data_IF_219313884436
#
_entry.id   IF_219313884436
#
_cell.length_a   1.000
_cell.length_b   1.000
_cell.length_c   1.000
_cell.angle_alpha   90.00
_cell.angle_beta   90.00
_cell.angle_gamma   90.00
#
_symmetry.space_group_name_H-M   'P 1'
#
loop_
_entity.id
_entity.type
_entity.pdbx_description
1 polymer ?
#
# COMPACT_ATOMS: atom_id res chain seq x y z
N UNK A 1 19.47 -20.72 20.17
CA UNK A 1 18.59 -21.51 19.90
C UNK A 1 17.72 -21.96 18.93
N UNK A 2 17.17 -21.56 18.28
CA UNK A 2 16.52 -22.45 17.06
C UNK A 2 17.70 -23.07 16.23
N UNK A 3 19.39 -22.78 16.58
CA UNK A 3 20.30 -23.64 15.95
C UNK A 3 20.70 -25.24 17.14
N UNK A 4 19.98 -24.99 18.02
CA UNK A 4 19.95 -26.74 18.85
C UNK A 4 18.45 -26.97 18.67
N UNK A 5 17.81 -26.66 18.46
CA UNK A 5 16.29 -27.54 18.34
C UNK A 5 16.08 -28.32 17.54
N UNK A 6 16.54 -27.98 15.94
CA UNK A 6 16.21 -28.97 14.24
C UNK A 6 17.58 -28.44 13.35
N UNK A 7 18.77 -29.17 13.64
CA UNK A 7 19.49 -29.26 12.40
C UNK A 7 19.05 -29.66 11.07
N UNK A 8 17.93 -30.19 11.00
CA UNK A 8 17.61 -30.81 9.46
C UNK A 8 17.03 -29.20 8.76
N UNK A 9 16.19 -28.48 9.61
CA UNK A 9 15.85 -27.53 9.12
C UNK A 9 17.31 -26.59 8.51
N UNK A 10 17.99 -26.65 9.31
CA UNK A 10 19.50 -25.71 8.62
C UNK A 10 19.95 -25.55 7.46
N UNK A 11 19.91 -27.60 7.15
CA UNK A 11 20.14 -27.66 5.70
C UNK A 11 19.89 -27.33 4.35
N UNK A 12 18.18 -27.32 4.65
CA UNK A 12 17.04 -26.66 4.01
C UNK A 12 17.11 -25.00 4.15
N UNK A 13 17.69 -24.30 4.68
CA UNK A 13 18.00 -22.79 4.89
C UNK A 13 19.18 -22.45 4.47
N UNK A 14 20.15 -22.88 4.11
CA UNK A 14 21.41 -22.47 3.92
C UNK A 14 21.55 -21.89 2.19
N UNK A 15 20.22 -22.75 1.15
CA UNK A 15 20.28 -22.53 0.13
C UNK A 15 19.69 -21.13 -0.06
N UNK A 16 18.41 -21.23 0.61
CA UNK A 16 17.41 -19.71 0.65
C UNK A 16 18.30 -18.82 1.74
N UNK A 17 19.26 -18.82 2.12
CA UNK A 17 20.16 -17.51 2.87
C UNK A 17 21.42 -17.17 1.74
N UNK A 18 21.79 -17.85 1.44
CA UNK A 18 22.41 -17.93 0.08
C UNK A 18 21.49 -16.78 -0.84
N UNK A 19 20.71 -17.15 -1.25
CA UNK A 19 19.79 -16.51 -2.88
C UNK A 19 19.19 -15.09 -2.04
N UNK A 20 18.97 -15.16 -0.56
CA UNK A 20 18.42 -13.87 -0.13
C UNK A 20 19.69 -12.95 0.04
N UNK A 21 20.99 -13.71 0.34
CA UNK A 21 22.28 -12.64 0.96
C UNK A 21 22.52 -12.10 -0.96
N UNK A 22 22.50 -13.01 -1.92
CA UNK A 22 22.83 -12.52 -3.11
C UNK A 22 21.89 -11.47 -4.15
N UNK A 23 20.77 -11.84 -3.29
CA UNK A 23 19.31 -11.03 -3.95
C UNK A 23 19.78 -9.36 -3.53
N UNK A 24 20.21 -9.43 -1.72
CA UNK A 24 20.24 -8.42 -1.22
C UNK A 24 21.18 -7.54 -1.26
N UNK A 25 22.90 -8.06 -1.50
CA UNK A 25 23.86 -7.49 -2.62
C UNK A 25 23.25 -7.02 -3.75
N UNK A 26 22.74 -7.82 -4.67
CA UNK A 26 22.39 -6.75 -5.57
C UNK A 26 21.21 -5.92 -5.93
N UNK A 27 20.37 -6.23 -4.60
CA UNK A 27 19.57 -4.82 -4.87
C UNK A 27 20.30 -3.32 -3.55
N UNK A 28 21.32 -4.03 -3.21
CA UNK A 28 21.99 -3.06 -2.68
C UNK A 28 23.22 -2.52 -3.31
N UNK A 29 23.67 -3.27 -4.79
CA UNK A 29 24.22 -2.42 -5.32
C UNK A 29 23.36 -1.31 -6.40
N UNK A 30 22.33 -2.29 -7.40
CA UNK A 30 21.44 -1.37 -7.52
C UNK A 30 20.54 -0.20 -7.15
N UNK A 31 20.36 -0.37 -5.55
CA UNK A 31 19.85 0.95 -5.05
C UNK A 31 21.17 1.95 -4.94
N UNK A 32 22.13 1.53 -4.90
CA UNK A 32 23.34 2.67 -4.50
C UNK A 32 23.44 3.42 -6.33
N UNK A 33 23.49 2.67 -6.93
CA UNK A 33 23.42 3.08 -8.80
C UNK A 33 22.18 3.58 -9.15
N UNK A 34 20.96 3.18 -8.79
CA UNK A 34 19.62 3.75 -9.49
C UNK A 34 18.87 4.42 -8.39
N UNK A 35 19.26 4.21 -7.35
CA UNK A 35 17.97 5.32 -6.44
C UNK A 35 18.41 7.24 -6.42
N UNK A 36 20.01 7.35 -6.32
CA UNK A 36 20.40 8.73 -6.64
C UNK A 36 19.88 9.94 -7.80
N UNK A 37 19.80 9.05 -8.82
CA UNK A 37 19.41 9.87 -10.03
C UNK A 37 17.78 9.58 -10.45
N UNK A 38 17.20 8.71 -9.65
CA UNK A 38 15.45 8.72 -9.56
C UNK A 38 15.28 9.72 -8.37
N UNK A 39 15.68 9.60 -7.69
CA UNK A 39 15.63 10.86 -6.67
C UNK A 39 15.67 12.22 -6.85
N UNK A 40 16.45 12.35 -7.30
CA UNK A 40 16.90 13.47 -8.08
C UNK A 40 16.15 13.86 -9.24
N UNK A 41 15.85 12.68 -9.99
CA UNK A 41 14.85 13.62 -10.95
C UNK A 41 13.00 13.54 -10.54
N UNK A 42 13.08 13.43 -9.55
CA UNK A 42 11.54 13.44 -8.85
C UNK A 42 12.12 14.84 -7.73
N UNK A 43 12.55 15.60 -7.69
CA UNK A 43 13.16 16.73 -6.91
C UNK A 43 13.51 16.33 -5.37
N UNK A 44 14.38 15.64 -5.50
CA UNK A 44 14.08 14.58 -3.78
C UNK A 44 15.56 14.61 -3.67
N UNK A 45 16.51 14.53 -4.21
CA UNK A 45 17.93 14.70 -3.40
C UNK A 45 18.14 13.93 -2.36
N UNK A 46 19.14 12.91 -2.26
CA UNK A 46 18.82 12.09 -0.33
C UNK A 46 20.57 12.55 -0.60
N UNK A 47 21.02 13.47 0.34
CA UNK A 47 22.15 13.67 1.09
C UNK A 47 22.93 12.01 1.47
N UNK A 48 24.66 11.85 1.46
CA UNK A 48 25.09 10.38 1.45
C UNK A 48 24.22 9.84 3.03
N UNK A 49 24.16 10.95 4.05
CA UNK A 49 23.79 10.51 4.91
C UNK A 49 22.77 9.85 4.62
N UNK A 50 21.67 9.87 4.54
CA UNK A 50 20.11 9.83 3.97
C UNK A 50 20.60 8.41 3.38
N UNK A 51 21.17 8.30 2.05
CA UNK A 51 21.20 7.61 1.01
C UNK A 51 21.67 6.21 1.76
N UNK A 52 22.25 6.10 1.76
CA UNK A 52 22.87 4.57 3.30
C UNK A 52 21.77 3.87 4.00
N UNK A 53 21.14 4.94 4.61
CA UNK A 53 19.91 4.45 4.96
C UNK A 53 18.69 3.97 4.53
N UNK A 54 18.62 5.25 3.10
CA UNK A 54 17.44 4.47 2.10
C UNK A 54 17.55 3.05 1.39
N UNK A 55 19.07 2.76 1.12
CA UNK A 55 19.53 1.48 0.73
C UNK A 55 19.30 0.26 1.00
N UNK A 56 19.55 0.63 2.92
CA UNK A 56 19.54 -0.48 3.69
C UNK A 56 18.47 -1.16 3.77
N UNK A 57 17.34 0.41 3.67
CA UNK A 57 15.78 0.12 4.25
C UNK A 57 15.75 -0.93 3.11
N UNK A 58 15.85 -0.18 2.00
CA UNK A 58 15.62 -1.13 0.17
C UNK A 58 16.08 -2.96 0.54
N UNK A 59 17.26 -2.97 1.32
CA UNK A 59 18.17 -4.17 1.50
C UNK A 59 17.10 -5.03 2.10
N UNK A 60 17.26 -4.70 3.32
CA UNK A 60 16.54 -4.94 4.91
C UNK A 60 14.78 -5.07 4.47
N UNK A 61 14.25 -4.58 3.30
CA UNK A 61 12.71 -4.78 2.88
C UNK A 61 12.93 -5.77 1.79
N UNK A 62 13.69 -5.94 0.70
CA UNK A 62 13.59 -6.64 -0.34
C UNK A 62 14.17 -8.01 0.57
N UNK A 63 15.22 -8.27 0.99
CA UNK A 63 15.10 -9.03 1.65
C UNK A 63 14.23 -9.47 2.61
N UNK A 64 13.73 -9.15 3.26
CA UNK A 64 12.71 -9.75 4.73
C UNK A 64 11.34 -10.30 3.65
N UNK A 65 10.84 -9.21 2.48
CA UNK A 65 9.48 -9.53 1.85
C UNK A 65 9.87 -10.44 0.49
N UNK A 66 10.93 -10.23 -0.25
CA UNK A 66 10.76 -11.47 -1.19
C UNK A 66 11.53 -12.88 -0.49
N UNK A 67 12.49 -12.89 0.32
CA UNK A 67 12.92 -14.04 0.96
C UNK A 67 11.57 -14.87 1.70
N UNK A 68 10.35 -13.89 2.44
CA UNK A 68 9.57 -14.50 2.91
C UNK A 68 8.89 -15.10 2.05
N UNK A 69 9.08 -15.56 0.76
CA UNK A 69 8.05 -15.85 -0.76
C UNK A 69 8.77 -16.86 -0.89
N UNK A 70 10.18 -16.99 -0.62
CA UNK A 70 11.12 -18.51 -0.94
C UNK A 70 11.17 -19.42 0.09
N UNK A 71 10.99 -19.25 1.71
CA UNK A 71 10.53 -20.34 2.15
C UNK A 71 9.67 -19.76 3.36
N UNK A 72 9.32 -20.69 4.18
CA UNK A 72 8.32 -21.99 3.58
C UNK A 72 7.53 -21.29 2.07
N UNK A 73 7.19 -21.84 1.58
CA UNK A 73 6.42 -21.18 0.27
C UNK A 73 5.20 -20.60 1.17
N UNK A 74 4.99 -19.18 0.48
CA UNK A 74 4.15 -18.42 1.47
C UNK A 74 2.44 -18.22 0.55
N UNK A 75 1.78 -19.34 0.99
CA UNK A 75 0.35 -19.37 0.49
C UNK A 75 0.39 -19.51 -0.86
N UNK A 76 1.01 -20.73 -1.44
CA UNK A 76 1.01 -21.65 -2.43
C UNK A 76 -0.33 -21.53 -3.32
N UNK A 77 -1.40 -21.12 -2.33
CA UNK A 77 -2.50 -21.30 -2.68
C UNK A 77 -2.80 -19.90 -3.88
N UNK A 78 -2.52 -18.52 -3.29
CA UNK A 78 -2.72 -17.63 -3.94
C UNK A 78 -1.60 -17.29 -5.15
N UNK A 79 -0.49 -17.94 -4.69
CA UNK A 79 0.43 -17.88 -5.90
C UNK A 79 -0.48 -18.48 -7.16
N UNK A 80 -0.47 -19.63 -6.87
CA UNK A 80 -1.48 -20.49 -8.25
C UNK A 80 -2.50 -19.94 -8.48
N UNK A 81 -3.08 -19.22 -7.66
CA UNK A 81 -4.52 -18.48 -8.10
C UNK A 81 -3.66 -17.35 -9.35
N UNK A 82 -2.74 -16.90 -8.86
CA UNK A 82 -2.33 -15.45 -9.34
C UNK A 82 -1.84 -16.10 -11.14
N UNK A 83 -1.00 -17.14 -11.23
CA UNK A 83 -0.77 -17.65 -12.33
C UNK A 83 -1.92 -18.20 -12.91
N UNK A 84 -2.66 -18.88 -12.74
CA UNK A 84 -3.79 -19.72 -13.08
C UNK A 84 -4.88 -18.30 -14.12
N UNK A 85 -4.67 -17.41 -13.18
CA UNK A 85 -5.62 -16.38 -13.71
C UNK A 85 -4.69 -15.50 -14.81
N UNK A 86 -3.11 -15.46 -14.80
CA UNK A 86 -2.42 -14.86 -15.93
C UNK A 86 -2.92 -15.68 -16.92
N UNK A 87 -2.60 -17.08 -16.60
CA UNK A 87 -3.23 -17.97 -17.47
C UNK A 87 -4.38 -17.86 -18.61
N UNK A 88 -5.41 -17.85 -17.44
CA UNK A 88 -6.96 -17.09 -18.08
C UNK A 88 -6.45 -16.45 -19.18
N UNK A 89 -6.10 -15.05 -18.71
CA UNK A 89 -6.39 -14.11 -19.27
C UNK A 89 -5.16 -14.25 -20.91
N UNK A 90 -4.02 -14.51 -20.88
CA UNK A 90 -3.53 -15.20 -21.92
C UNK A 90 -4.25 -15.84 -23.20
N UNK A 91 -5.33 -16.20 -22.91
CA UNK A 91 -5.72 -16.95 -23.44
C UNK A 91 -7.22 -16.64 -23.68
N UNK A 92 -7.48 -15.25 -23.72
CA UNK A 92 -8.40 -14.17 -24.12
C UNK A 92 -9.14 -13.80 -22.94
N UNK A 93 -9.10 -14.89 -21.56
CA UNK A 93 -10.39 -14.39 -20.90
C UNK A 93 -10.17 -13.19 -19.91
N UNK A 94 -10.78 -12.42 -20.37
CA UNK A 94 -9.99 -10.76 -19.93
C UNK A 94 -10.91 -10.84 -18.52
N UNK A 95 -12.33 -11.33 -18.66
CA UNK A 95 -13.55 -11.05 -17.65
C UNK A 95 -13.51 -12.30 -16.11
N UNK A 96 -12.23 -12.12 -15.75
CA UNK A 96 -12.16 -12.92 -14.35
C UNK A 96 -12.95 -12.80 -13.51
N UNK A 97 -13.94 -14.11 -12.72
CA UNK A 97 -14.57 -13.95 -11.56
C UNK A 97 -13.72 -14.43 -10.22
N UNK A 98 -14.14 -13.85 -9.14
CA UNK A 98 -13.79 -14.55 -7.80
C UNK A 98 -14.96 -14.61 -6.99
N UNK A 99 -14.64 -15.07 -5.95
CA UNK A 99 -15.66 -15.33 -5.01
C UNK A 99 -15.60 -15.05 -3.79
N UNK A 100 -15.99 -13.60 -3.15
CA UNK A 100 -15.74 -13.13 -2.69
C UNK A 100 -16.35 -13.17 -0.87
N UNK A 101 -15.83 -14.16 -0.16
CA UNK A 101 -17.30 -14.35 1.08
C UNK A 101 -18.74 -15.24 0.30
N UNK A 102 -18.45 -15.85 -0.65
CA UNK A 102 -19.98 -16.35 -1.39
C UNK A 102 -20.02 -15.96 -2.35
N UNK A 103 -19.95 -14.25 -2.21
CA UNK A 103 -20.81 -13.46 -3.52
C UNK A 103 -19.46 -13.70 -4.88
N UNK A 104 -20.58 -13.60 -6.03
CA UNK A 104 -19.23 -13.50 -7.40
C UNK A 104 -18.72 -11.70 -7.19
N UNK A 105 -17.70 -11.35 -7.66
CA UNK A 105 -17.13 -10.26 -7.81
C UNK A 105 -16.15 -10.32 -9.13
N UNK A 106 -16.13 -9.56 -9.67
CA UNK A 106 -14.89 -9.05 -10.58
C UNK A 106 -13.13 -9.30 -9.74
N UNK A 107 -12.61 -9.80 -10.89
CA UNK A 107 -11.49 -9.65 -10.34
C UNK A 107 -10.27 -9.24 -11.37
N UNK A 108 -9.99 -7.68 -11.29
CA UNK A 108 -9.20 -7.03 -12.19
C UNK A 108 -8.08 -7.75 -12.61
N UNK A 109 -7.84 -7.30 -14.24
CA UNK A 109 -6.61 -7.58 -14.88
C UNK A 109 -5.44 -7.02 -14.64
N UNK A 110 -5.43 -5.67 -14.41
CA UNK A 110 -4.83 -4.71 -15.05
C UNK A 110 -3.45 -5.33 -14.66
N UNK A 111 -2.35 -5.82 -13.10
CA UNK A 111 -1.51 -6.30 -12.93
C UNK A 111 -1.20 -7.68 -14.12
N UNK A 112 -1.65 -8.27 -14.68
CA UNK A 112 -1.42 -9.50 -15.43
C UNK A 112 -1.55 -8.45 -16.99
N UNK A 113 -1.85 -7.84 -17.09
CA UNK A 113 -1.71 -7.13 -18.40
C UNK A 113 -0.10 -6.35 -18.58
N UNK A 114 -0.05 -5.53 -17.21
CA UNK A 114 1.27 -4.89 -17.29
C UNK A 114 2.46 -5.72 -17.42
N UNK A 115 2.30 -7.23 -16.61
CA UNK A 115 3.26 -7.86 -16.51
C UNK A 115 3.17 -9.12 -17.56
N UNK A 116 2.51 -8.79 -18.35
CA UNK A 116 2.35 -9.39 -20.09
C UNK A 116 3.40 -9.70 -20.82
N UNK A 117 4.33 -8.07 -21.24
CA UNK A 117 5.08 -8.25 -22.25
C UNK A 117 6.74 -8.88 -21.12
N UNK A 118 6.90 -9.02 -19.89
CA UNK A 118 7.84 -9.16 -19.29
C UNK A 118 8.12 -10.73 -19.79
N UNK A 119 6.97 -11.96 -19.91
CA UNK A 119 7.01 -13.27 -20.15
C UNK A 119 7.94 -13.10 -21.54
N UNK A 120 8.16 -11.92 -22.50
CA UNK A 120 9.44 -12.07 -23.57
C UNK A 120 10.90 -12.83 -23.24
N UNK A 121 10.66 -12.00 -21.50
CA UNK A 121 12.41 -12.01 -21.17
C UNK A 121 12.63 -13.71 -20.98
N UNK A 122 11.69 -14.85 -21.11
CA UNK A 122 12.15 -16.03 -21.24
C UNK A 122 12.41 -16.15 -19.24
N UNK A 123 11.96 -15.15 -18.28
CA UNK A 123 11.82 -15.61 -16.89
C UNK A 123 9.95 -16.26 -16.87
N UNK A 124 10.43 -17.15 -15.91
CA UNK A 124 8.79 -18.09 -15.57
C UNK A 124 7.50 -16.73 -14.92
N UNK A 125 7.18 -17.06 -15.15
CA UNK A 125 5.95 -15.66 -15.09
C UNK A 125 5.56 -15.48 -13.40
N UNK A 126 6.02 -17.02 -12.59
CA UNK A 126 5.82 -17.60 -11.45
C UNK A 126 6.79 -16.26 -10.59
N UNK A 127 8.19 -16.30 -11.24
CA UNK A 127 9.23 -15.20 -10.92
C UNK A 127 8.81 -14.05 -11.04
N UNK A 128 8.26 -13.56 -12.49
CA UNK A 128 8.31 -12.37 -12.57
C UNK A 128 6.99 -11.20 -11.59
N UNK A 129 6.12 -12.37 -11.19
CA UNK A 129 5.16 -11.60 -9.88
C UNK A 129 5.59 -11.67 -8.42
N UNK A 130 6.78 -12.71 -8.48
CA UNK A 130 7.64 -12.23 -7.13
C UNK A 130 8.43 -11.16 -6.97
N UNK A 131 8.91 -10.93 -8.22
CA UNK A 131 10.48 -10.11 -8.34
C UNK A 131 9.58 -8.45 -8.26
N UNK A 132 8.56 -8.57 -9.42
CA UNK A 132 7.39 -7.51 -9.48
C UNK A 132 6.99 -6.90 -8.09
N UNK A 133 6.38 -7.71 -7.28
CA UNK A 133 5.28 -7.21 -6.27
C UNK A 133 6.87 -7.33 -4.57
N UNK A 134 7.96 -7.35 -5.15
CA UNK A 134 9.14 -7.28 -4.14
C UNK A 134 9.62 -6.26 -4.14
N UNK A 135 9.68 -5.60 -5.76
CA UNK A 135 10.20 -4.50 -6.25
C UNK A 135 9.25 -3.19 -5.82
N UNK A 136 7.56 -3.68 -5.78
CA UNK A 136 6.79 -2.59 -5.52
C UNK A 136 7.07 -2.35 -3.93
N UNK A 137 7.18 -2.98 -3.28
CA UNK A 137 7.44 -3.39 -1.79
C UNK A 137 8.38 -2.59 -1.13
N UNK A 138 9.38 -2.60 -1.84
CA UNK A 138 10.57 -1.91 -1.71
C UNK A 138 10.73 -0.42 -2.27
N UNK A 139 10.09 -0.10 -3.23
CA UNK A 139 10.10 1.14 -3.87
C UNK A 139 9.17 1.86 -3.41
N UNK A 140 7.90 1.69 -2.56
CA UNK A 140 6.78 2.24 -1.97
C UNK A 140 7.45 2.99 -0.57
N UNK A 141 8.31 2.76 -0.17
CA UNK A 141 9.31 3.64 1.38
C UNK A 141 10.33 4.48 0.15
N UNK A 142 10.31 4.79 -1.19
CA UNK A 142 11.28 5.71 -1.87
C UNK A 142 10.32 6.84 -2.28
N UNK A 143 9.23 5.98 -2.57
CA UNK A 143 8.24 7.17 -3.13
C UNK A 143 7.24 7.86 -1.61
N UNK A 144 7.43 7.54 -0.79
CA UNK A 144 7.07 8.32 0.41
C UNK A 144 8.35 9.25 0.82
N UNK A 145 9.39 8.93 0.92
CA UNK A 145 10.47 9.61 1.06
C UNK A 145 10.19 11.00 0.08
N UNK A 146 10.24 10.73 -1.28
CA UNK A 146 10.02 11.80 -2.38
C UNK A 146 9.09 12.73 -1.72
N UNK A 147 7.78 11.68 -1.80
CA UNK A 147 6.71 13.13 -1.57
C UNK A 147 6.46 13.91 -0.17
N UNK A 148 7.20 13.64 0.65
CA UNK A 148 7.93 14.45 2.04
C UNK A 148 8.99 15.15 2.15
N UNK A 149 9.79 14.65 1.19
CA UNK A 149 11.03 15.56 0.66
C UNK A 149 10.49 16.78 0.14
N UNK A 150 9.83 16.16 -1.09
CA UNK A 150 9.07 17.36 -1.90
C UNK A 150 8.34 18.59 -1.33
N UNK A 151 7.47 18.04 -0.22
CA UNK A 151 6.67 18.57 0.72
C UNK A 151 7.38 19.70 1.71
N UNK A 152 7.94 19.28 2.18
CA UNK A 152 9.08 19.94 3.34
C UNK A 152 10.46 19.94 3.02
N UNK A 153 10.94 19.92 2.09
CA UNK A 153 12.27 20.50 1.80
C UNK A 153 13.40 19.52 3.45
N UNK A 154 12.95 18.23 3.41
CA UNK A 154 13.85 18.06 4.68
C UNK A 154 14.01 16.62 4.45
N UNK A 155 15.32 15.56 3.69
CA UNK A 155 15.78 14.49 3.56
C UNK A 155 15.68 13.40 4.92
N UNK A 156 15.93 14.09 6.45
CA UNK A 156 15.89 13.58 7.09
C UNK A 156 13.58 13.28 7.78
N UNK A 157 12.91 13.93 7.61
CA UNK A 157 11.47 13.43 7.83
C UNK A 157 11.65 12.48 6.65
N UNK A 158 11.37 12.81 5.57
CA UNK A 158 11.64 11.73 4.10
C UNK A 158 12.19 10.41 4.71
N UNK A 159 13.25 10.68 5.30
CA UNK A 159 13.79 9.05 5.75
C UNK A 159 13.10 8.51 7.01
N UNK A 160 12.31 8.98 7.62
CA UNK A 160 11.70 7.96 8.72
C UNK A 160 10.47 7.91 8.12
N UNK A 161 10.04 9.12 7.55
CA UNK A 161 8.39 8.16 6.53
C UNK A 161 8.59 6.75 6.01
N UNK A 162 9.98 6.81 5.07
CA UNK A 162 9.86 5.69 4.49
C UNK A 162 10.01 4.24 5.54
N UNK A 163 11.32 4.77 6.66
CA UNK A 163 11.15 3.55 7.98
C UNK A 163 10.09 3.07 8.38
N UNK A 164 9.00 3.98 8.59
CA UNK A 164 7.97 3.80 9.11
C UNK A 164 7.42 2.85 8.26
N UNK A 165 7.18 3.51 7.14
CA UNK A 165 6.41 2.31 5.97
C UNK A 165 7.02 1.29 5.64
N UNK A 166 8.15 1.29 5.75
CA UNK A 166 8.77 -0.05 5.23
C UNK A 166 9.19 -1.26 6.23
N UNK A 167 9.02 -0.50 7.48
CA UNK A 167 9.58 -1.49 8.42
C UNK A 167 8.05 -2.19 9.54
N UNK A 168 6.87 -1.35 9.18
CA UNK A 168 5.52 -2.19 9.98
C UNK A 168 5.27 -3.58 9.32
N UNK A 169 4.57 -4.00 10.15
CA UNK A 169 4.04 -5.29 9.61
C UNK A 169 3.05 -5.62 8.52
N UNK A 170 2.64 -4.37 8.10
CA UNK A 170 1.58 -4.67 6.87
C UNK A 170 2.03 -4.91 5.68
N UNK A 171 2.83 -4.36 5.36
CA UNK A 171 3.70 -5.02 4.12
C UNK A 171 4.42 -6.09 4.08
N UNK A 172 4.63 -6.94 5.38
CA UNK A 172 4.67 -8.34 5.64
C UNK A 172 3.65 -9.26 5.67
N UNK A 173 2.62 -8.92 5.61
CA UNK A 173 1.25 -9.51 5.89
C UNK A 173 0.84 -9.13 4.39
N UNK A 174 1.04 -8.50 3.49
CA UNK A 174 1.01 -9.04 2.24
C UNK A 174 1.84 -9.23 1.45
N UNK A 175 2.77 -9.60 1.63
CA UNK A 175 4.16 -9.97 1.01
C UNK A 175 3.46 -11.23 1.17
N UNK A 176 3.52 -12.09 2.49
CA UNK A 176 3.35 -13.50 2.89
C UNK A 176 1.89 -14.14 2.46
N UNK A 177 0.96 -13.41 2.41
CA UNK A 177 -0.03 -13.27 1.22
C UNK A 177 -0.35 -13.78 -0.02
N UNK A 178 0.59 -13.03 -0.65
CA UNK A 178 1.04 -13.64 -1.96
C UNK A 178 -0.24 -12.65 -3.03
N UNK A 179 -0.46 -11.32 -2.48
CA UNK A 179 -1.77 -10.14 -2.75
C UNK A 179 -0.94 -9.73 -3.49
N UNK A 180 -0.44 -10.07 -4.75
CA UNK A 180 0.49 -9.17 -5.80
C UNK A 180 -0.55 -8.14 -6.17
N UNK A 181 -1.54 -8.54 -6.70
CA UNK A 181 -2.52 -7.51 -7.05
C UNK A 181 -3.10 -6.37 -6.15
N UNK A 182 -3.25 -6.35 -5.02
CA UNK A 182 -3.11 -5.70 -3.84
C UNK A 182 -2.20 -4.66 -3.73
N UNK A 183 -0.82 -5.22 -3.77
CA UNK A 183 0.29 -5.13 -3.52
C UNK A 183 0.67 -4.11 -4.91
N UNK A 184 0.45 -4.04 -5.91
CA UNK A 184 0.42 -3.62 -7.43
C UNK A 184 -0.14 -2.10 -7.39
N UNK A 185 -1.59 -2.33 -6.83
CA UNK A 185 -2.63 -1.27 -6.78
C UNK A 185 -1.98 0.09 -5.60
N UNK A 186 -1.30 -0.88 -4.76
CA UNK A 186 -1.32 0.47 -3.44
C UNK A 186 -0.08 0.97 -3.78
N UNK A 187 0.83 0.32 -4.37
CA UNK A 187 2.08 0.86 -4.89
C UNK A 187 1.88 2.02 -6.30
N UNK A 188 0.63 1.92 -7.40
CA UNK A 188 0.12 2.95 -8.16
C UNK A 188 -0.81 4.07 -7.24
N UNK A 189 -1.45 3.51 -6.24
CA UNK A 189 -1.60 4.65 -5.50
C UNK A 189 -0.58 5.39 -4.85
N UNK A 190 -0.02 5.05 -4.20
CA UNK A 190 1.40 5.99 -3.80
C UNK A 190 2.18 6.68 -4.92
N UNK A 191 2.13 6.10 -6.03
CA UNK A 191 2.73 6.50 -7.24
C UNK A 191 1.47 8.10 -7.53
N UNK A 192 0.49 7.83 -7.48
CA UNK A 192 -1.18 9.13 -7.90
C UNK A 192 -0.38 9.89 -6.89
N UNK A 193 -0.70 9.48 -5.49
CA UNK A 193 -0.27 10.63 -4.32
C UNK A 193 0.28 11.99 -4.71
N UNK A 194 1.99 11.01 -4.50
CA UNK A 194 3.06 11.42 -5.50
C UNK A 194 3.07 12.33 -6.44
N UNK A 195 2.47 11.96 -7.46
CA UNK A 195 2.18 13.06 -8.92
C UNK A 195 1.02 14.27 -8.72
N UNK A 196 0.13 13.79 -7.84
CA UNK A 196 -0.88 14.78 -7.54
C UNK A 196 -0.48 15.98 -6.21
N UNK A 197 0.26 15.10 -5.26
CA UNK A 197 1.27 16.04 -4.61
C UNK A 197 2.20 16.93 -5.41
N UNK A 198 3.51 16.64 -6.27
CA UNK A 198 4.37 16.87 -6.89
C UNK A 198 3.97 18.00 -7.97
N UNK A 199 2.63 17.37 -8.74
CA UNK A 199 2.48 18.65 -9.84
C UNK A 199 1.74 19.66 -9.44
N UNK A 200 1.08 19.55 -7.99
CA UNK A 200 0.02 20.82 -8.25
C UNK A 200 0.33 22.04 -8.33
N UNK A 201 -0.25 23.22 -8.91
CA UNK A 201 -2.05 23.52 -9.30
C UNK A 201 -1.45 22.52 -11.06
N UNK A 202 -0.39 22.05 -11.41
CA UNK A 202 -0.16 21.79 -12.97
C UNK A 202 -0.86 20.74 -13.45
N UNK A 203 -2.30 20.18 -13.13
CA UNK A 203 -2.47 19.08 -13.72
C UNK A 203 -2.87 18.87 -15.19
N UNK A 204 -3.24 20.00 -15.43
CA UNK A 204 -3.32 20.00 -16.99
C UNK A 204 -2.13 20.30 -18.35
N UNK A 205 -1.20 20.05 -17.36
CA UNK A 205 0.37 19.87 -18.35
C UNK A 205 -0.17 18.15 -19.16
N UNK A 206 0.36 17.81 -20.34
CA UNK A 206 -0.23 16.42 -21.08
C UNK A 206 0.56 15.66 -20.08
N UNK A 207 1.46 15.06 -19.86
CA UNK A 207 2.50 14.28 -19.63
C UNK A 207 2.00 14.02 -17.91
N UNK A 208 1.32 15.18 -16.62
CA UNK A 208 0.74 14.97 -15.98
C UNK A 208 -0.57 14.37 -15.95
N UNK A 209 -1.49 15.12 -16.69
CA UNK A 209 -2.74 14.62 -17.46
C UNK A 209 -2.92 13.59 -17.48
N UNK A 210 -1.91 12.46 -18.48
CA UNK A 210 -1.50 11.30 -18.89
C UNK A 210 -1.23 10.25 -18.15
N UNK A 211 -0.70 10.46 -16.88
CA UNK A 211 0.29 10.07 -15.77
C UNK A 211 -1.22 9.39 -14.42
N UNK A 212 -1.84 11.14 -14.44
CA UNK A 212 -3.30 10.74 -13.81
C UNK A 212 -4.05 9.97 -14.09
N UNK A 213 -4.45 9.96 -15.37
CA UNK A 213 -5.67 9.15 -16.05
C UNK A 213 -4.86 7.51 -15.71
N UNK A 214 -3.61 7.06 -16.10
CA UNK A 214 -2.97 6.13 -16.25
C UNK A 214 -2.51 5.21 -15.27
N UNK A 215 -2.07 6.21 -14.11
CA UNK A 215 -2.16 5.30 -12.47
C UNK A 215 -3.85 5.14 -12.03
N UNK A 216 -5.06 6.34 -11.78
CA UNK A 216 -6.14 5.93 -12.04
C UNK A 216 -7.06 4.78 -11.95
N UNK A 217 -6.52 4.39 -13.43
CA UNK A 217 -6.66 3.12 -14.21
C UNK A 217 -6.25 1.60 -13.87
N UNK A 218 -5.00 2.23 -13.50
CA UNK A 218 -4.18 0.88 -12.70
C UNK A 218 -4.73 0.48 -11.55
N UNK A 219 -5.30 1.73 -10.71
CA UNK A 219 -5.65 1.35 -9.02
C UNK A 219 -7.08 0.57 -9.66
N UNK A 220 -7.58 1.51 -10.46
CA UNK A 220 -9.13 0.65 -10.63
C UNK A 220 -9.15 -0.71 -11.02
N UNK A 221 -8.29 -1.09 -11.98
CA UNK A 221 -7.80 -2.55 -12.34
C UNK A 221 -7.03 -3.51 -12.14
N UNK A 222 -6.75 -2.71 -11.14
CA UNK A 222 -5.65 -3.14 -10.02
C UNK A 222 -6.88 -4.19 -8.68
N UNK A 223 -7.35 -3.68 -8.34
CA UNK A 223 -7.31 -4.06 -7.07
C UNK A 223 -9.21 -3.35 -6.74
N UNK A 224 -10.05 -4.16 -6.66
CA UNK A 224 -11.03 -3.51 -5.99
C UNK A 224 -11.50 -2.83 -4.77
N UNK A 225 -10.93 -3.49 -3.96
CA UNK A 225 -10.70 -3.48 -2.21
C UNK A 225 -10.62 -1.35 -2.66
N UNK A 226 -9.62 -1.38 -3.31
CA UNK A 226 -8.01 0.21 -3.43
C UNK A 226 -9.19 0.90 -4.76
N UNK A 227 -9.66 0.49 -5.71
CA UNK A 227 -10.76 1.03 -6.24
C UNK A 227 -11.75 1.63 -5.77
N UNK A 228 -12.24 1.04 -4.74
CA UNK A 228 -13.49 1.45 -3.83
C UNK A 228 -12.88 2.37 -2.73
N UNK A 229 -11.78 2.21 -2.56
CA UNK A 229 -11.23 3.50 -1.38
C UNK A 229 -10.72 4.96 -2.35
N UNK A 230 -9.90 4.40 -3.61
CA UNK A 230 -10.02 5.68 -4.24
C UNK A 230 -11.12 6.09 -5.24
N UNK A 231 -12.60 5.94 -5.21
CA UNK A 231 -13.34 6.18 -5.68
C UNK A 231 -14.13 7.11 -4.33
N UNK A 232 -14.11 6.13 -3.22
CA UNK A 232 -14.47 7.46 -1.89
C UNK A 232 -13.65 8.43 -1.71
N UNK A 233 -12.11 8.35 -1.95
CA UNK A 233 -10.87 9.39 -2.11
C UNK A 233 -11.24 10.65 -2.90
N UNK A 234 -12.02 10.05 -4.69
CA UNK A 234 -11.95 11.20 -5.41
C UNK A 234 -13.14 11.96 -4.76
N UNK A 235 -14.38 11.67 -4.86
CA UNK A 235 -15.07 11.95 -4.39
C UNK A 235 -15.02 13.13 -3.50
N UNK A 236 -14.54 12.80 -2.52
CA UNK A 236 -13.93 13.44 -1.37
C UNK A 236 -12.60 14.65 -1.95
N UNK A 237 -12.02 14.40 -2.32
CA UNK A 237 -10.88 15.02 -2.70
C UNK A 237 -11.31 16.32 -3.78
N UNK A 238 -11.94 15.98 -4.88
CA UNK A 238 -12.24 17.03 -5.64
C UNK A 238 -13.27 18.06 -4.89
N UNK A 239 -14.38 18.15 -4.19
CA UNK A 239 -14.90 18.86 -3.66
C UNK A 239 -13.92 20.15 -2.37
N UNK A 240 -12.71 19.30 -1.78
CA UNK A 240 -12.13 19.55 -0.81
C UNK A 240 -11.25 20.54 -1.49
N UNK A 241 -10.30 20.25 -2.95
CA UNK A 241 -9.71 20.97 -3.61
C UNK A 241 -10.07 22.15 -3.64
N UNK A 242 -11.36 22.18 -4.45
CA UNK A 242 -12.24 23.17 -5.63
C UNK A 242 -12.70 23.68 -4.12
N UNK A 243 -13.11 23.85 -2.77
CA UNK A 243 -13.30 24.71 -1.61
C UNK A 243 -11.93 25.34 -1.75
N UNK A 244 -10.67 24.85 -1.20
CA UNK A 244 -9.57 25.19 -0.81
C UNK A 244 -8.99 25.87 -1.88
N UNK A 245 -9.28 25.63 -3.41
CA UNK A 245 -9.16 26.55 -4.41
C UNK A 245 -8.71 28.56 -4.31
N UNK A 246 -7.61 29.12 -4.39
CA UNK A 246 -7.68 30.42 -4.18
C UNK A 246 -7.38 31.29 -5.44
N UNK A 247 -6.78 30.25 -6.31
CA UNK A 247 -5.99 31.05 -7.71
C UNK A 247 -6.95 30.27 -8.64
N UNK A 248 -7.23 30.98 -9.94
CA UNK A 248 -7.61 30.80 -11.29
C UNK A 248 -6.94 29.45 -11.76
N UNK A 249 -5.68 29.51 -11.58
CA UNK A 249 -4.85 28.17 -11.79
C UNK A 249 -5.11 26.66 -11.21
N UNK A 250 -5.45 26.97 -9.69
CA UNK A 250 -5.64 25.94 -8.96
C UNK A 250 -7.07 25.56 -9.36
N UNK A 251 -8.58 26.50 -9.65
CA UNK A 251 -8.88 25.93 -10.08
C UNK A 251 -9.55 25.37 -11.03
N UNK A 252 -8.99 25.13 -11.69
CA UNK A 252 -8.23 25.00 -13.56
C UNK A 252 -7.96 23.69 -13.10
N UNK A 253 -6.79 23.44 -12.05
CA UNK A 253 -6.13 21.76 -11.34
C UNK A 253 -7.10 21.32 -10.89
N UNK A 254 -8.37 21.44 -10.52
CA UNK A 254 -9.36 20.26 -9.95
C UNK A 254 -10.39 19.88 -11.14
N UNK A 255 -10.36 21.45 -12.01
CA UNK A 255 -10.89 20.74 -13.33
C UNK A 255 -10.39 20.01 -14.07
N UNK A 256 -9.20 19.78 -14.53
CA UNK A 256 -8.28 18.92 -15.06
C UNK A 256 -7.88 17.36 -14.34
N UNK A 257 -7.98 17.65 -13.15
CA UNK A 257 -8.26 15.76 -12.22
C UNK A 257 -9.83 15.78 -11.92
N UNK A 258 -11.05 16.45 -12.56
CA UNK A 258 -12.09 15.67 -12.35
C UNK A 258 -11.99 15.15 -13.83
N UNK A 259 -11.57 15.66 -14.87
CA UNK A 259 -11.66 15.09 -16.58
C UNK A 259 -10.87 13.80 -15.77
N UNK A 260 -9.30 14.46 -15.65
CA UNK A 260 -8.58 12.95 -15.71
C UNK A 260 -9.62 11.69 -14.92
N UNK A 261 -9.87 12.04 -13.75
CA UNK A 261 -10.98 11.34 -13.35
C UNK A 261 -12.18 10.65 -14.36
N UNK A 262 -12.56 11.17 -14.85
CA UNK A 262 -13.75 11.23 -15.45
C UNK A 262 -13.05 10.22 -16.82
N UNK A 263 -12.13 10.63 -17.71
CA UNK A 263 -11.59 9.60 -18.56
C UNK A 263 -11.30 8.13 -18.13
N UNK A 264 -10.64 8.25 -17.02
CA UNK A 264 -9.99 6.91 -16.46
C UNK A 264 -11.17 6.11 -15.75
N UNK A 265 -12.32 7.22 -15.59
CA UNK A 265 -13.17 6.08 -15.16
C UNK A 265 -14.24 5.35 -15.97
N UNK A 266 -14.27 6.76 -17.06
CA UNK A 266 -15.43 6.05 -18.45
C UNK A 266 -14.48 4.90 -19.34
N UNK A 267 -12.96 5.05 -19.28
CA UNK A 267 -12.06 4.37 -19.78
C UNK A 267 -12.48 2.56 -18.87
N UNK A 268 -12.34 2.87 -17.74
CA UNK A 268 -12.15 1.30 -16.67
C UNK A 268 -14.06 0.55 -16.71
N UNK A 269 -14.79 1.82 -17.01
CA UNK A 269 -16.33 1.20 -17.11
C UNK A 269 -16.07 0.79 -18.57
N UNK A 270 -15.89 1.13 -19.48
CA UNK A 270 -16.57 1.18 -20.91
C UNK A 270 -15.74 -0.84 -21.24
N UNK A 271 -14.73 -0.85 -20.83
CA UNK A 271 -13.51 -1.74 -21.16
C UNK A 271 -13.91 -3.15 -20.13
N UNK A 272 -13.75 -2.69 -18.83
CA UNK A 272 -14.05 -3.73 -18.09
C UNK A 272 -15.50 -4.42 -17.28
N UNK A 273 -15.85 -3.16 -16.49
CA UNK A 273 -17.01 -2.89 -15.17
C UNK A 273 -18.57 -2.96 -16.03
N UNK A 274 -18.49 -2.39 -17.42
CA UNK A 274 -19.99 -2.62 -17.85
C UNK A 274 -20.52 -4.02 -17.76
N UNK A 275 -19.58 -5.44 -18.07
CA UNK A 275 -19.84 -6.20 -18.71
C UNK A 275 -20.24 -6.97 -17.07
N UNK A 276 -19.80 -6.47 -16.08
CA UNK A 276 -20.23 -6.52 -14.55
C UNK A 276 -21.34 -5.64 -14.02
N UNK A 277 -21.95 -5.04 -14.69
CA UNK A 277 -22.91 -4.17 -14.41
C UNK A 277 -24.09 -4.59 -13.53
N UNK A 278 -24.78 -6.03 -14.47
CA UNK A 278 -25.47 -7.07 -13.45
C UNK A 278 -25.31 -7.72 -12.60
N UNK A 279 -24.12 -8.18 -12.34
CA UNK A 279 -23.54 -8.20 -11.11
C UNK A 279 -23.55 -7.66 -9.54
N UNK A 280 -23.06 -6.40 -10.08
CA UNK A 280 -23.17 -5.31 -9.29
C UNK A 280 -24.62 -4.84 -8.70
N UNK A 281 -25.65 -4.54 -9.93
CA UNK A 281 -27.03 -4.53 -9.59
C UNK A 281 -27.65 -5.34 -8.17
N UNK A 282 -27.32 -6.93 -8.93
CA UNK A 282 -28.02 -7.98 -8.23
C UNK A 282 -27.42 -7.78 -6.12
N UNK A 283 -25.77 -7.20 -6.35
CA UNK A 283 -25.52 -7.43 -5.10
C UNK A 283 -26.30 -5.98 -4.14
N UNK A 284 -26.19 -5.26 -5.02
CA UNK A 284 -27.01 -3.69 -4.46
C UNK A 284 -28.58 -3.86 -3.98
N UNK A 285 -28.93 -4.50 -5.01
CA UNK A 285 -30.77 -5.38 -4.92
C UNK A 285 -30.72 -5.90 -3.28
N UNK A 286 -30.06 -7.23 -3.61
CA UNK A 286 -29.93 -8.40 -2.45
C UNK A 286 -29.68 -7.33 -1.04
N UNK A 287 -28.44 -6.42 -1.01
CA UNK A 287 -28.11 -5.96 0.27
C UNK A 287 -29.43 -4.91 0.58
N UNK A 288 -30.15 -4.20 -0.61
CA UNK A 288 -31.23 -3.33 -0.36
C UNK A 288 -32.40 -4.52 -0.07
N UNK A 289 -32.80 -5.00 0.23
CA UNK A 289 -33.82 -5.63 -0.15
C UNK A 289 -34.16 -6.75 1.39
N UNK A 290 -32.64 -7.70 1.52
CA UNK A 290 -32.69 -8.40 2.25
C UNK A 290 -31.40 -8.14 3.53
N UNK A 291 -30.56 -7.42 3.18
CA UNK A 291 -29.86 -6.53 3.99
C UNK A 291 -28.72 -7.38 4.21
N UNK A 292 -27.29 -6.57 4.29
CA UNK A 292 -25.96 -7.75 4.29
C UNK A 292 -25.29 -9.08 4.19
N UNK A 293 -26.40 -9.61 5.85
CA UNK A 293 -26.02 -10.23 6.58
C UNK A 293 -26.65 -11.88 5.74
N UNK A 294 -28.20 -11.43 5.60
CA UNK A 294 -29.04 -12.36 5.13
C UNK A 294 -28.47 -12.80 3.59
N UNK A 295 -28.35 -11.68 2.98
CA UNK A 295 -27.53 -11.97 1.52
C UNK A 295 -26.30 -12.48 0.97
N UNK A 296 -25.44 -12.14 2.02
CA UNK A 296 -24.22 -13.19 1.95
C UNK A 296 -24.14 -14.68 2.87
N UNK A 297 -25.87 -14.37 3.45
CA UNK A 297 -25.57 -16.31 4.36
C UNK A 297 -24.68 -16.57 5.40
N UNK A 298 -24.24 -15.01 5.96
CA UNK A 298 -23.25 -15.18 6.77
C UNK A 298 -23.09 -14.44 8.49
N UNK A 299 -23.56 -15.30 9.53
CA UNK A 299 -23.66 -14.68 10.80
C UNK A 299 -22.73 -13.50 10.80
N UNK A 300 -23.91 -12.11 11.12
CA UNK A 300 -23.32 -10.90 11.92
C UNK A 300 -22.68 -11.09 12.59
N UNK A 301 -21.34 -10.13 12.78
CA UNK A 301 -20.20 -10.14 13.66
C UNK A 301 -20.71 -8.88 14.62
N UNK A 302 -20.31 -9.69 15.73
CA UNK A 302 -20.84 -8.91 17.26
C UNK A 302 -19.76 -7.65 17.31
N UNK A 303 -20.50 -6.23 17.52
CA UNK A 303 -19.99 -4.89 17.22
C UNK A 303 -18.34 -4.74 18.68
N UNK A 304 -18.04 -5.86 19.20
CA UNK A 304 -17.33 -6.16 20.45
C UNK A 304 -16.06 -6.89 19.99
N UNK A 305 -16.29 -8.04 18.91
CA UNK A 305 -15.70 -8.66 17.86
C UNK A 305 -15.18 -7.69 16.84
N UNK A 306 -15.53 -6.51 16.49
CA UNK A 306 -15.21 -6.05 15.29
C UNK A 306 -14.27 -4.96 15.73
N UNK A 307 -14.60 -4.68 17.14
CA UNK A 307 -13.43 -3.35 17.72
C UNK A 307 -12.44 -4.07 18.28
N UNK A 308 -12.57 -5.37 18.88
CA UNK A 308 -11.40 -6.30 19.33
C UNK A 308 -9.98 -6.21 17.65
N UNK A 309 -11.04 -6.78 16.55
CA UNK A 309 -10.13 -7.11 15.66
C UNK A 309 -9.57 -5.71 15.25
N UNK A 310 -10.25 -4.58 15.23
CA UNK A 310 -9.61 -3.28 14.68
C UNK A 310 -8.64 -2.89 15.62
N UNK A 311 -8.81 -3.48 16.79
CA UNK A 311 -7.84 -2.49 17.68
C UNK A 311 -6.39 -3.83 18.04
N UNK A 312 -6.57 -5.14 17.81
CA UNK A 312 -5.68 -6.29 17.98
C UNK A 312 -5.00 -6.05 16.36
N UNK A 313 -5.87 -6.89 15.60
CA UNK A 313 -5.56 -6.99 14.36
C UNK A 313 -5.37 -5.85 13.44
N UNK A 314 -6.10 -5.04 13.66
CA UNK A 314 -5.57 -3.36 13.04
C UNK A 314 -4.55 -2.63 13.40
N UNK A 315 -4.65 -1.97 14.67
CA UNK A 315 -3.82 -1.15 15.19
C UNK A 315 -2.92 -1.44 15.35
N UNK A 316 -2.80 -3.04 16.52
CA UNK A 316 -1.37 -3.82 16.76
C UNK A 316 -0.81 -3.96 15.71
N UNK A 317 -1.05 -5.30 15.38
CA UNK A 317 -1.05 -6.40 14.42
C UNK A 317 -0.05 -5.20 12.83
N UNK A 318 -1.15 -4.56 12.46
CA UNK A 318 -0.55 -3.54 11.25
C UNK A 318 0.67 -2.84 11.44
N UNK A 319 0.59 -2.25 12.29
CA UNK A 319 1.31 -1.16 12.50
C UNK A 319 2.40 -1.35 13.91
N UNK A 320 2.14 -1.83 14.90
CA UNK A 320 2.38 -1.36 16.03
C UNK A 320 2.58 -0.59 16.89
N UNK A 321 0.98 -0.06 16.85
CA UNK A 321 0.23 0.92 17.37
C UNK A 321 0.64 2.95 17.36
N UNK A 322 2.10 2.35 17.66
CA UNK A 322 2.82 3.97 17.84
C UNK A 322 2.91 4.65 16.35
N UNK A 323 2.96 4.20 15.34
CA UNK A 323 2.72 5.15 13.62
C UNK A 323 1.60 5.83 14.40
N UNK A 324 0.30 5.19 14.01
CA UNK A 324 -0.80 5.61 14.21
C UNK A 324 -1.28 6.72 15.38
N UNK A 325 -0.50 6.57 16.64
CA UNK A 325 -0.61 7.76 17.65
C UNK A 325 -0.28 8.52 17.20
N UNK A 326 1.41 8.69 16.66
CA UNK A 326 2.46 9.88 16.24
C UNK A 326 1.97 10.24 14.80
N UNK A 327 0.74 9.88 14.24
CA UNK A 327 0.07 10.44 13.19
C UNK A 327 -0.75 11.65 13.40
N UNK A 328 -1.32 11.98 14.99
CA UNK A 328 -2.15 12.99 15.37
C UNK A 328 -1.15 14.04 15.50
N UNK A 329 -0.34 13.95 16.49
CA UNK A 329 0.58 14.97 16.32
C UNK A 329 1.59 15.62 15.61
N UNK A 330 1.82 14.85 14.75
CA UNK A 330 2.86 14.76 13.48
C UNK A 330 1.95 15.31 12.47
N UNK A 331 0.63 15.17 12.05
CA UNK A 331 -0.07 16.20 11.26
C UNK A 331 -0.34 17.25 11.66
N UNK A 332 -0.55 17.83 12.60
CA UNK A 332 -0.56 19.29 13.07
C UNK A 332 0.67 19.24 12.76
N UNK A 333 2.38 18.82 13.37
CA UNK A 333 3.16 19.76 12.68
C UNK A 333 3.21 19.72 11.49
N UNK A 334 3.01 19.09 10.87
CA UNK A 334 3.09 19.13 9.37
C UNK A 334 2.67 19.98 8.40
N UNK A 335 0.97 20.23 8.89
CA UNK A 335 0.08 21.26 8.01
C UNK A 335 -0.19 22.34 8.96
N UNK A 336 0.56 22.64 10.02
CA UNK A 336 0.78 23.98 10.45
C UNK A 336 2.08 24.51 9.95
N UNK A 337 3.04 23.71 9.45
CA UNK A 337 4.27 24.13 9.00
C UNK A 337 4.57 24.37 7.72
N UNK A 338 5.42 23.16 7.32
CA UNK A 338 5.99 23.47 6.00
C UNK A 338 5.55 22.80 5.10
N UNK A 339 4.63 22.27 5.04
CA UNK A 339 3.45 21.63 3.86
C UNK A 339 2.55 22.20 3.99
N UNK A 340 2.02 23.40 4.01
CA UNK A 340 0.90 23.87 4.32
C UNK A 340 0.43 24.87 3.04
N UNK A 341 1.29 24.84 2.10
CA UNK A 341 0.72 25.48 0.53
C UNK A 341 0.69 24.46 -0.37
N UNK A 342 -0.44 23.44 -0.80
CA UNK A 342 -0.37 22.63 -1.79
C UNK A 342 -1.28 21.69 -1.18
N UNK A 343 -1.86 20.48 -2.57
CA UNK A 343 -2.30 19.50 -2.14
C UNK A 343 -2.26 18.61 -1.34
N UNK A 344 -1.21 18.34 -0.72
CA UNK A 344 -0.78 17.29 0.50
C UNK A 344 -1.60 17.40 1.68
N UNK A 345 -1.87 18.27 2.69
CA UNK A 345 -2.48 18.12 3.39
C UNK A 345 -4.49 17.59 3.20
N UNK A 346 -5.17 17.71 1.74
CA UNK A 346 -6.21 17.77 1.35
C UNK A 346 -6.63 15.97 0.88
N UNK A 347 -4.96 15.83 0.17
CA UNK A 347 -4.75 14.13 0.05
C UNK A 347 -5.02 13.15 1.39
N UNK A 348 -4.43 14.15 2.46
CA UNK A 348 -4.33 13.16 3.93
C UNK A 348 -5.43 13.27 4.09
N UNK A 349 -6.03 14.53 4.06
CA UNK A 349 -7.48 14.28 4.94
C UNK A 349 -8.53 13.71 3.96
N UNK A 350 -8.25 13.63 2.86
CA UNK A 350 -9.08 12.32 2.07
C UNK A 350 -9.21 11.34 2.00
N UNK A 351 -7.82 10.71 2.22
CA UNK A 351 -7.01 9.56 2.55
C UNK A 351 -8.09 9.24 4.29
N UNK A 352 -7.85 10.03 5.00
CA UNK A 352 -8.00 9.75 6.53
C UNK A 352 -9.67 9.31 6.61
N UNK A 353 -10.24 10.44 5.88
CA UNK A 353 -11.89 10.30 5.79
C UNK A 353 -12.55 9.21 5.03
N UNK A 354 -11.78 8.89 3.98
CA UNK A 354 -12.12 7.68 3.27
C UNK A 354 -11.76 6.11 4.00
N UNK A 355 -10.77 6.17 5.09
CA UNK A 355 -10.46 5.59 5.33
C UNK A 355 -10.82 5.45 6.80
N UNK A 356 -11.67 6.31 7.45
CA UNK A 356 -12.54 6.39 8.82
C UNK A 356 -14.34 6.06 7.80
N UNK A 357 -14.90 6.34 7.00
CA UNK A 357 -15.77 5.84 6.28
C UNK A 357 -15.65 3.98 6.20
N UNK A 358 -14.99 3.70 6.04
CA UNK A 358 -14.87 2.42 5.36
C UNK A 358 -14.45 1.80 7.03
N UNK A 359 -13.67 2.08 8.27
CA UNK A 359 -13.69 2.10 10.02
C UNK A 359 -14.64 1.39 9.88
N UNK A 360 -16.02 2.53 9.99
CA UNK A 360 -16.92 2.58 10.72
C UNK A 360 -17.80 1.92 10.40
N UNK A 361 -17.73 1.32 9.15
CA UNK A 361 -18.86 0.54 8.13
C UNK A 361 -19.39 -0.89 8.64
N UNK A 362 -18.09 -1.42 8.96
CA UNK A 362 -18.59 -2.66 9.84
C UNK A 362 -19.17 -2.51 11.25
N UNK A 363 -18.89 -1.49 11.40
CA UNK A 363 -19.93 -2.00 12.54
C UNK A 363 -21.73 -0.91 12.32
N UNK A 364 -21.77 -1.05 11.52
CA UNK A 364 -22.96 -0.52 10.79
C UNK A 364 -23.61 -1.74 10.39
N UNK A 365 -22.85 -2.41 9.19
CA UNK A 365 -23.28 -3.46 8.52
C UNK A 365 -23.07 -4.80 9.26
N UNK A 366 -22.34 -4.65 10.74
CA UNK A 366 -22.36 -5.76 11.24
C UNK A 366 -21.14 -7.26 10.24
N UNK A 367 -20.59 -6.64 9.42
CA UNK A 367 -19.53 -7.12 8.46
C UNK A 367 -18.27 -7.61 8.74
N UNK A 368 -17.69 -8.60 8.08
CA UNK A 368 -16.12 -8.61 8.40
C UNK A 368 -15.38 -7.91 8.05
N UNK A 369 -15.39 -6.81 6.83
CA UNK A 369 -14.80 -5.79 6.01
C UNK A 369 -13.75 -4.90 7.18
N UNK A 370 -13.38 -5.30 8.19
CA UNK A 370 -12.71 -4.80 9.33
C UNK A 370 -11.32 -3.90 9.35
N UNK A 371 -10.41 -4.70 8.42
CA UNK A 371 -8.80 -3.80 8.53
C UNK A 371 -8.66 -3.54 7.32
N UNK A 372 -9.45 -3.60 5.84
CA UNK A 372 -8.97 -3.53 4.25
C UNK A 372 -8.78 -2.39 4.06
N UNK A 373 -8.73 -1.36 4.94
CA UNK A 373 -8.64 0.39 4.68
C UNK A 373 -7.37 0.50 4.96
N UNK A 374 -6.80 -0.35 6.10
CA UNK A 374 -5.49 0.56 6.77
C UNK A 374 -4.45 0.20 6.23
N UNK A 375 -4.24 -0.73 4.67
CA UNK A 375 -3.74 -0.85 4.18
C UNK A 375 -3.27 0.60 2.93
N UNK A 376 -4.79 1.09 2.82
CA UNK A 376 -5.00 2.06 1.77
C UNK A 376 -4.27 3.54 2.43
N UNK A 377 -4.40 3.47 4.13
CA UNK A 377 -3.99 4.45 4.77
C UNK A 377 -2.17 4.39 5.23
N UNK A 378 -2.15 3.42 5.02
CA UNK A 378 -0.54 3.51 5.07
C UNK A 378 1.02 4.59 5.66
N UNK A 379 -0.01 4.98 3.67
CA UNK A 379 1.22 5.92 3.44
C UNK A 379 0.95 7.33 4.69
N UNK A 380 -0.34 7.67 4.72
CA UNK A 380 -0.86 8.68 5.66
C UNK A 380 -0.06 8.66 7.07
N UNK A 381 -0.34 7.49 7.53
CA UNK A 381 0.11 7.21 8.79
C UNK A 381 1.48 7.28 8.94
N UNK A 382 2.37 6.85 7.97
CA UNK A 382 3.82 6.57 7.93
C UNK A 382 4.41 8.43 7.80
N UNK A 383 3.72 9.39 6.79
CA UNK A 383 4.02 10.93 6.45
C UNK A 383 4.17 11.71 7.94
N UNK A 384 2.63 11.44 8.08
CA UNK A 384 1.90 12.28 9.60
C UNK A 384 3.20 11.98 10.84
N UNK A 385 3.19 10.83 10.74
CA UNK A 385 4.14 10.39 12.11
C UNK A 385 5.43 10.57 12.00
N UNK A 386 6.23 10.71 10.88
CA UNK A 386 7.62 11.30 10.98
C UNK A 386 7.93 12.45 11.35
N UNK A 387 7.02 13.86 11.01
CA UNK A 387 7.59 14.77 12.53
C UNK A 387 7.16 14.80 13.43
N UNK A 388 6.31 13.86 13.75
CA UNK A 388 6.27 13.70 15.74
C UNK A 388 7.37 12.96 16.48
N UNK A 389 8.16 11.92 15.43
CA UNK A 389 9.38 11.42 15.69
C UNK A 389 10.35 12.17 15.85
N UNK A 390 10.61 12.88 14.71
CA UNK A 390 11.44 13.34 14.55
C UNK A 390 11.41 14.64 15.99
N UNK A 391 10.53 15.49 16.41
CA UNK A 391 10.09 15.83 17.15
C UNK A 391 10.38 15.70 18.56
N UNK A 392 10.02 14.48 18.77
CA UNK A 392 10.44 13.67 20.08
C UNK A 392 11.94 13.12 20.19
N UNK A 393 12.52 12.71 19.18
CA UNK A 393 13.70 12.90 19.26
C UNK A 393 14.67 14.10 19.68
N UNK A 394 14.39 15.08 19.32
CA UNK A 394 15.14 16.43 19.49
C UNK A 394 14.41 17.09 21.29
N UNK A 395 13.87 16.37 21.58
CA UNK A 395 13.36 16.80 23.17
C UNK A 395 14.51 16.25 24.28
N UNK A 396 15.32 15.83 23.25
CA UNK A 396 16.61 15.27 24.48
C UNK A 396 16.40 13.71 25.02
N UNK A 397 16.89 13.83 25.80
CA UNK A 397 17.59 11.99 26.24
C UNK A 397 15.94 10.92 26.52
N UNK A 398 15.32 11.65 26.95
CA UNK A 398 13.76 11.06 27.56
C UNK A 398 13.16 10.43 26.76
N UNK A 399 13.11 11.66 25.15
CA UNK A 399 12.48 11.91 23.99
C UNK A 399 12.67 10.51 22.71
N UNK A 400 14.35 10.74 23.20
CA UNK A 400 14.99 9.64 22.10
C UNK A 400 15.01 7.83 22.74
N UNK A 401 15.21 8.01 24.26
CA UNK A 401 14.72 6.37 24.87
C UNK A 401 13.11 6.26 24.14
N UNK A 402 12.17 7.13 24.49
CA UNK A 402 10.74 6.78 24.31
C UNK A 402 10.71 6.34 22.84
N UNK A 403 11.33 7.09 22.13
CA UNK A 403 11.24 7.01 20.44
C UNK A 403 11.80 5.63 19.92
N UNK A 404 12.74 5.07 20.72
CA UNK A 404 13.51 3.87 20.99
C UNK A 404 12.54 2.75 21.32
N UNK A 405 11.81 3.11 22.25
CA UNK A 405 11.26 1.66 22.70
C UNK A 405 10.17 1.82 21.90
N UNK A 406 9.61 2.57 21.54
CA UNK A 406 8.05 2.65 20.49
C UNK A 406 8.82 1.96 18.89
N UNK A 407 9.80 2.15 18.58
CA UNK A 407 10.39 2.01 17.63
C UNK A 407 10.41 0.08 17.84
N UNK A 408 11.29 0.23 18.94
CA UNK A 408 11.66 -1.37 19.34
C UNK A 408 10.39 -1.98 19.15
N UNK A 409 9.57 -1.63 19.74
CA UNK A 409 7.77 -2.22 20.05
C UNK A 409 7.64 -2.60 18.61
N UNK A 410 7.21 -1.68 17.42
CA UNK A 410 6.83 -1.84 16.49
C UNK A 410 8.35 -2.96 15.72
N UNK A 411 9.37 -3.07 15.79
CA UNK A 411 9.96 -3.82 15.09
C UNK A 411 9.75 -5.38 15.84
N UNK A 412 9.37 -5.44 16.95
CA UNK A 412 9.14 -6.44 17.72
C UNK A 412 8.11 -7.04 17.01
N UNK A 413 6.94 -6.33 17.09
CA UNK A 413 5.54 -6.78 16.59
C UNK A 413 6.20 -7.50 15.10
N UNK A 414 6.72 -6.22 14.08
CA UNK A 414 6.94 -6.87 12.90
C UNK A 414 7.54 -8.28 12.60
N UNK A 415 8.51 -8.19 13.30
CA UNK A 415 9.32 -9.52 13.78
C UNK A 415 8.43 -10.66 14.15
N UNK A 416 7.51 -10.79 14.93
CA UNK A 416 6.53 -11.81 15.28
C UNK A 416 5.80 -11.94 14.47
N UNK A 417 5.44 -10.89 13.72
CA UNK A 417 4.40 -11.25 12.30
C UNK A 417 5.72 -12.40 11.35
N UNK A 418 6.46 -11.53 11.15
CA UNK A 418 7.25 -12.17 10.21
C UNK A 418 7.61 -13.83 10.39
N UNK A 419 8.29 -14.10 11.98
CA UNK A 419 9.15 -14.92 12.48
C UNK A 419 8.09 -16.08 12.08
N UNK A 420 6.11 -16.17 12.66
CA UNK A 420 5.32 -16.76 13.18
C UNK A 420 4.90 -17.21 11.72
N UNK A 421 4.89 -16.65 10.92
CA UNK A 421 4.63 -16.44 9.55
C UNK A 421 5.62 -17.63 8.36
N UNK A 422 6.76 -17.62 9.38
CA UNK A 422 8.12 -17.87 8.50
C UNK A 422 8.34 -19.32 8.84
N UNK A 423 8.75 -19.46 10.37
CA UNK A 423 8.80 -20.76 10.86
C UNK A 423 7.99 -21.37 11.64
N UNK A 424 6.57 -21.21 12.02
CA UNK A 424 5.43 -22.01 12.37
C UNK A 424 4.22 -22.24 11.17
N UNK A 425 4.55 -21.61 9.96
CA UNK A 425 3.29 -21.38 9.31
C UNK A 425 2.25 -20.95 9.32
N UNK A 426 2.11 -20.04 10.55
CA UNK A 426 0.71 -19.66 10.96
C UNK A 426 0.63 -18.57 10.29
N UNK A 427 -0.40 -18.48 9.68
CA UNK A 427 -0.91 -17.38 8.81
C UNK A 427 -1.21 -16.28 9.94
N UNK A 428 -0.04 -14.55 9.52
CA UNK A 428 -0.57 -13.51 10.05
C UNK A 428 -2.34 -13.60 9.56
N UNK A 429 -2.82 -12.41 10.74
CA UNK A 429 -4.26 -12.37 10.70
C UNK A 429 -3.89 -11.46 8.89
N UNK A 430 -5.35 -12.28 8.14
CA UNK A 430 -5.59 -11.55 6.96
C UNK A 430 -5.70 -10.06 7.10
N UNK A 431 -5.16 -9.09 5.96
CA UNK A 431 -5.23 -8.11 6.42
C UNK A 431 -6.47 -7.12 5.62
N UNK A 432 -7.80 -7.56 5.90
CA UNK A 432 -8.46 -7.69 4.76
C UNK A 432 -10.25 -8.25 5.40
#
# INVERSE_FOLDING_TARGET
>A
LMAVVDPGRLGFGAEWSVRAALIGLASAALGVWLVPPLLERLGAPAPASVLRWLVLLLVVGFALKYSARLYPDSMPGDVQLHLNRYGALVRGQHFIDAQHRGLPFPFPTGLYVLAAPLTLTWVSIRDVFLLLSGLFEVTGPLLLYALLVRATGSPRLGLVAAAVYGLTAGGSMTAWFAFFSHVSSQWYQLALVLLLAAAWPRYGDRLTWWGIVLLLTQVALGHIGTFINLAIFGVLLVPLLFWSARTPEERRAVRDLLAAGAAAGAFVFLTYYSVRLPQFLAVLGGIATEGMAEFTGKRPIPRSETLRVLWEGGLIDHFGFFPVLLAVPGAVLLFRGRARGGALPWLALATFLSSLSQAVLPFITLSSITTRWLMFSAWVFALCAAPAALWLWRRGRAGKVALLAMSGYVLWITAVVWIEAMTMRLPPIEPF
#
